data_IF_646264428709
#
_entry.id   IF_646264428709
#
_cell.length_a   1.000
_cell.length_b   1.000
_cell.length_c   1.000
_cell.angle_alpha   90.00
_cell.angle_beta   90.00
_cell.angle_gamma   90.00
#
_symmetry.space_group_name_H-M   'P 1'
#
loop_
_entity.id
_entity.type
_entity.pdbx_description
1 polymer ?
#
# COMPACT_ATOMS: atom_id res chain seq x y z
N UNK A 1 13.04 -13.95 2.97
CA UNK A 1 12.25 -12.62 1.96
C UNK A 1 11.90 -11.39 2.61
N UNK A 2 12.68 -10.71 2.52
CA UNK A 2 12.25 -9.09 3.48
C UNK A 2 10.77 -8.52 2.98
N UNK A 3 9.36 -8.24 3.74
CA UNK A 3 8.22 -7.39 3.37
C UNK A 3 8.24 -6.55 4.15
N UNK A 4 8.21 -5.57 2.35
CA UNK A 4 8.63 -4.05 2.81
C UNK A 4 6.76 -3.78 2.48
N UNK A 5 6.76 -2.71 3.50
CA UNK A 5 5.38 -1.94 3.41
C UNK A 5 5.82 -0.63 3.03
N UNK A 6 5.01 0.15 1.87
CA UNK A 6 5.44 1.31 1.07
C UNK A 6 4.46 1.91 1.53
N UNK A 7 4.56 3.42 2.49
CA UNK A 7 3.10 4.14 3.54
C UNK A 7 3.65 5.57 2.19
N UNK A 8 2.26 5.63 1.93
CA UNK A 8 2.62 6.65 0.72
C UNK A 8 2.53 6.30 -0.66
N UNK A 9 1.68 5.83 -1.18
CA UNK A 9 1.35 5.09 -3.00
C UNK A 9 1.25 6.38 -3.79
N UNK A 10 2.34 7.30 -3.61
CA UNK A 10 1.88 8.32 -4.47
C UNK A 10 3.22 8.22 -5.76
N UNK A 11 3.75 9.69 -6.24
CA UNK A 11 4.95 9.55 -7.32
C UNK A 11 5.82 8.31 -7.02
N UNK A 12 6.23 9.34 -5.49
CA UNK A 12 7.81 7.92 -5.32
C UNK A 12 7.27 6.71 -4.92
N UNK A 13 6.43 6.33 -4.19
CA UNK A 13 6.17 4.89 -3.31
C UNK A 13 5.46 4.07 -4.23
N UNK A 14 4.87 4.34 -5.48
CA UNK A 14 4.60 3.79 -6.52
C UNK A 14 5.60 2.99 -7.31
N UNK A 15 6.89 3.54 -7.35
CA UNK A 15 7.70 3.77 -8.27
C UNK A 15 8.93 2.72 -7.48
N UNK A 16 8.88 2.98 -5.84
CA UNK A 16 9.56 2.00 -5.13
C UNK A 16 9.04 0.49 -4.34
N UNK A 17 7.62 0.70 -4.25
CA UNK A 17 6.45 -0.58 -4.59
C UNK A 17 6.90 -1.38 -6.06
N UNK A 18 6.79 -1.35 -6.80
CA UNK A 18 7.46 -2.00 -8.35
C UNK A 18 8.97 -2.48 -8.26
N UNK A 19 10.04 -1.61 -7.45
CA UNK A 19 11.53 -1.52 -7.54
C UNK A 19 11.24 -2.98 -6.88
N UNK A 20 10.55 -2.94 -5.38
CA UNK A 20 10.73 -4.34 -4.29
C UNK A 20 10.36 -4.80 -5.33
N UNK A 21 9.30 -5.25 -5.71
CA UNK A 21 8.46 -6.26 -6.43
C UNK A 21 9.54 -6.90 -7.51
N UNK A 22 10.38 -6.12 -7.92
CA UNK A 22 11.51 -6.64 -8.83
C UNK A 22 12.74 -7.51 -8.07
N UNK A 23 12.54 -7.45 -7.10
CA UNK A 23 13.75 -7.99 -6.14
C UNK A 23 13.83 -9.37 -5.94
N UNK A 24 15.00 -10.20 -6.45
CA UNK A 24 14.74 -11.44 -5.47
C UNK A 24 14.55 -11.96 -4.02
N UNK A 25 15.02 -10.98 -3.31
CA UNK A 25 14.94 -11.28 -2.28
C UNK A 25 14.00 -10.62 -1.27
N UNK A 26 13.43 -9.60 -2.17
CA UNK A 26 12.29 -8.60 -1.00
C UNK A 26 10.63 -9.11 -1.75
N UNK A 27 9.95 -8.80 -1.08
CA UNK A 27 7.81 -8.53 -1.50
C UNK A 27 7.65 -7.84 -0.79
N UNK A 28 6.99 -7.17 -1.71
CA UNK A 28 5.69 -5.80 -1.50
C UNK A 28 5.15 -6.17 -0.10
N UNK A 29 4.99 -6.00 1.16
CA UNK A 29 4.14 -6.43 2.20
C UNK A 29 2.51 -5.50 1.68
N UNK A 30 2.62 -4.37 1.26
CA UNK A 30 1.28 -3.52 0.98
C UNK A 30 1.73 -2.28 0.74
N UNK A 31 0.78 -1.59 0.35
CA UNK A 31 0.98 0.08 -0.26
C UNK A 31 -0.27 0.92 0.69
N UNK A 32 0.07 2.16 1.12
CA UNK A 32 -0.97 2.81 2.08
C UNK A 32 -1.29 4.14 1.18
N UNK A 33 -2.60 4.43 1.31
CA UNK A 33 -3.00 5.51 0.49
C UNK A 33 -4.33 6.06 1.42
N UNK A 34 -4.17 7.54 1.16
CA UNK A 34 -5.36 8.24 1.90
C UNK A 34 -6.84 8.74 1.25
N UNK A 35 -6.42 8.38 -0.24
CA UNK A 35 -7.50 9.01 -1.00
C UNK A 35 -7.97 7.65 -2.12
N UNK A 36 -9.48 7.09 -1.92
CA UNK A 36 -10.05 6.12 -3.00
C UNK A 36 -10.23 7.03 -4.16
N UNK A 37 -8.72 6.95 -4.75
CA UNK A 37 -8.33 8.05 -6.17
C UNK A 37 -8.14 6.62 -7.81
N UNK A 38 -7.61 7.06 -8.83
CA UNK A 38 -7.62 6.30 -9.59
C UNK A 38 -6.07 5.38 -9.63
N UNK A 39 -5.38 6.06 -8.74
CA UNK A 39 -3.52 5.61 -8.48
C UNK A 39 -4.31 4.08 -7.34
N UNK A 40 -5.28 4.43 -6.05
CA UNK A 40 -5.32 3.55 -5.48
C UNK A 40 -6.08 2.40 -6.28
N UNK A 41 -6.42 2.58 -7.34
CA UNK A 41 -7.16 1.54 -8.39
C UNK A 41 -5.83 0.94 -8.97
N UNK A 42 -5.66 1.94 -9.55
CA UNK A 42 -3.90 0.99 -9.96
C UNK A 42 -2.81 0.54 -9.13
N UNK A 43 -3.35 0.35 -7.90
CA UNK A 43 -2.62 -0.18 -6.70
C UNK A 43 -3.25 -1.91 -7.24
N UNK A 44 -4.52 -1.59 -6.45
CA UNK A 44 -5.17 -2.97 -6.57
C UNK A 44 -5.04 -3.57 -7.33
N UNK A 45 -5.44 -3.10 -9.35
CA UNK A 45 -5.09 -3.55 -9.99
C UNK A 45 -3.95 -4.50 -10.53
N UNK A 46 -2.64 -3.73 -10.12
CA UNK A 46 -1.69 -4.56 -9.96
C UNK A 46 -1.28 -5.72 -8.75
N UNK A 47 -2.36 -5.75 -7.97
CA UNK A 47 -2.27 -6.97 -6.99
C UNK A 47 -1.51 -6.42 -5.70
N UNK A 48 -1.18 -5.26 -5.36
CA UNK A 48 -0.97 -4.77 -3.77
C UNK A 48 -1.97 -4.76 -3.16
N UNK A 49 -1.56 -5.15 -2.24
CA UNK A 49 -2.34 -4.95 -0.54
C UNK A 49 -3.15 -3.58 -0.19
N UNK A 50 -3.86 -3.01 -0.33
CA UNK A 50 -4.01 -1.82 -0.57
C UNK A 50 -4.31 -1.62 1.27
N UNK A 51 -3.75 -0.49 1.84
CA UNK A 51 -4.50 0.25 3.64
C UNK A 51 -4.48 1.17 2.95
N UNK A 52 -5.15 1.67 4.29
CA UNK A 52 -5.53 3.24 4.41
C UNK A 52 -5.77 3.74 6.12
N UNK A 53 -5.39 4.86 5.93
CA UNK A 53 -5.61 5.28 7.42
C UNK A 53 -7.27 4.62 8.02
N UNK A 54 -7.66 4.22 9.44
CA UNK A 54 -8.90 4.04 9.68
C UNK A 54 -9.69 5.04 9.58
N UNK A 55 -9.61 6.21 9.90
CA UNK A 55 -10.57 7.34 9.72
C UNK A 55 -10.91 7.76 8.21
N UNK A 56 -10.57 7.11 7.56
CA UNK A 56 -10.55 7.04 5.69
C UNK A 56 -11.21 5.56 5.13
N UNK A 57 -11.56 4.54 5.98
CA UNK A 57 -12.18 3.28 5.90
C UNK A 57 -13.63 3.53 4.92
N UNK A 58 -14.35 4.19 5.72
CA UNK A 58 -15.44 4.37 5.34
C UNK A 58 -15.46 5.37 3.56
N UNK A 59 -14.93 6.00 3.57
CA UNK A 59 -14.63 6.47 1.99
C UNK A 59 -14.46 5.65 1.12
N UNK A 60 -12.88 4.87 1.16
CA UNK A 60 -12.59 3.58 0.64
C UNK A 60 -13.42 2.94 0.12
N UNK A 61 -14.52 2.13 1.07
CA UNK A 61 -15.85 1.70 0.80
C UNK A 61 -17.00 2.05 0.29
N UNK A 62 -17.32 3.32 0.10
CA UNK A 62 -17.89 4.13 -0.55
C UNK A 62 -17.16 4.14 -2.17
N UNK A 63 -16.10 4.04 -1.87
CA UNK A 63 -15.86 4.43 -3.71
C UNK A 63 -15.29 2.64 -4.21
N UNK A 64 -15.75 1.50 -3.27
CA UNK A 64 -15.89 0.51 -3.82
C UNK A 64 -14.24 -0.43 -4.16
N UNK A 65 -13.33 0.28 -3.10
CA UNK A 65 -12.01 -0.70 -2.70
C UNK A 65 -12.24 -1.46 -1.46
N UNK A 66 -11.54 -2.64 -1.52
CA UNK A 66 -11.65 -3.77 -0.89
C UNK A 66 -9.98 -3.33 -0.04
N UNK A 67 -9.95 -2.61 1.68
CA UNK A 67 -9.37 -2.41 1.78
C UNK A 67 -8.18 -3.84 2.68
N UNK A 68 -7.21 -4.00 2.87
CA UNK A 68 -6.20 -5.24 3.45
C UNK A 68 -6.22 -4.89 4.82
N UNK A 69 -6.64 -3.55 5.57
CA UNK A 69 -6.43 -3.05 6.78
C UNK A 69 -5.68 -1.74 7.01
N UNK A 70 -5.75 -1.31 8.22
CA UNK A 70 -5.50 0.36 8.33
C UNK A 70 -3.61 0.26 7.74
N UNK A 71 -3.46 1.29 8.27
CA UNK A 71 -1.83 1.55 8.27
C UNK A 71 -1.05 0.94 9.44
N UNK A 72 -1.58 1.02 10.09
CA UNK A 72 -0.70 -0.23 11.45
C UNK A 72 -0.90 -1.57 11.04
N UNK A 73 -2.04 -1.94 10.55
CA UNK A 73 -1.67 -3.25 9.88
C UNK A 73 -0.93 -3.12 9.11
N UNK A 74 -0.66 -2.60 8.19
CA UNK A 74 0.53 -2.35 6.98
C UNK A 74 2.26 -2.95 8.20
N UNK A 75 2.21 -2.02 8.95
CA UNK A 75 2.86 -1.74 9.69
C UNK A 75 3.91 -3.02 10.50
N UNK A 76 2.23 -4.00 10.61
CA UNK A 76 2.72 -5.09 11.95
C UNK A 76 3.06 -6.05 10.66
N UNK A 77 2.81 -5.79 9.16
CA UNK A 77 3.08 -6.88 8.41
C UNK A 77 4.38 -6.66 7.50
N UNK A 78 5.57 -5.65 8.24
CA UNK A 78 6.12 -5.29 7.17
C UNK A 78 7.44 -5.67 8.24
N UNK A 79 8.61 -6.30 7.70
CA UNK A 79 9.76 -5.90 8.46
C UNK A 79 10.54 -4.84 8.39
N UNK A 80 10.21 -3.71 7.24
CA UNK A 80 10.61 -2.64 7.15
C UNK A 80 9.96 -1.62 6.82
N UNK A 81 9.70 -0.33 6.51
CA UNK A 81 8.66 0.46 5.98
C UNK A 81 9.79 1.39 5.38
N UNK A 82 9.11 1.93 3.75
CA UNK A 82 9.71 2.81 3.26
C UNK A 82 8.50 3.72 3.47
N UNK A 83 8.80 5.45 4.08
CA UNK A 83 8.00 6.32 4.27
C UNK A 83 7.93 7.36 2.52
N UNK A 84 6.77 7.54 2.39
CA UNK A 84 7.02 8.05 0.88
C UNK A 84 5.83 9.27 1.03
N UNK A 85 5.11 10.08 2.29
CA UNK A 85 4.46 10.53 2.17
C UNK A 85 4.50 11.76 1.77
#
# INVERSE_FOLDING_TARGET
MLHVGVNGYGTIGKRVADAVRAQPDMAVAGVAKTSPNFEARIATDRGYALHAPEDRHGAFADAGFDLAGSVADLVRRSDIVVDAT
#
